data_IF_883782371350
#
_entry.id   IF_883782371350
#
_cell.length_a   1.000
_cell.length_b   1.000
_cell.length_c   1.000
_cell.angle_alpha   90.00
_cell.angle_beta   90.00
_cell.angle_gamma   90.00
#
_symmetry.space_group_name_H-M   'P 1'
#
loop_
_entity.id
_entity.type
_entity.pdbx_description
1 polymer ?
#
# COMPACT_ATOMS: atom_id res chain seq x y z
N UNK A 1 17.93 5.81 0.66
CA UNK A 1 17.56 5.11 -0.13
C UNK A 1 15.75 4.75 -0.42
N UNK A 2 15.41 5.01 0.86
CA UNK A 2 13.67 5.40 0.30
C UNK A 2 12.99 5.85 -0.12
N UNK A 3 13.54 7.21 -0.25
CA UNK A 3 13.35 8.70 -0.29
C UNK A 3 13.68 8.73 -2.48
N UNK A 4 14.69 8.06 -2.12
CA UNK A 4 15.58 7.63 -4.07
C UNK A 4 14.25 6.93 -4.88
N UNK A 5 13.89 5.98 -3.84
CA UNK A 5 13.08 5.30 -4.89
C UNK A 5 11.37 6.06 -4.90
N UNK A 6 10.99 6.58 -3.87
CA UNK A 6 9.71 7.01 -4.26
C UNK A 6 10.62 8.60 -4.94
N UNK A 7 10.84 9.18 -4.99
CA UNK A 7 11.28 10.37 -6.55
C UNK A 7 10.95 9.89 -7.65
N UNK A 8 11.51 8.28 -7.67
CA UNK A 8 11.33 7.73 -8.97
C UNK A 8 9.83 7.45 -9.25
N UNK A 9 9.72 6.18 -8.40
CA UNK A 9 8.27 5.77 -9.07
C UNK A 9 6.94 6.10 -8.85
N UNK A 10 7.04 7.38 -8.03
CA UNK A 10 5.64 8.00 -7.71
C UNK A 10 5.38 8.79 -9.36
N UNK A 11 6.95 10.01 -9.93
CA UNK A 11 6.44 10.94 -11.07
C UNK A 11 5.75 9.58 -12.05
N UNK A 12 6.04 8.43 -12.47
CA UNK A 12 5.65 7.11 -13.18
C UNK A 12 3.94 6.87 -12.98
N UNK A 13 3.46 7.11 -11.95
CA UNK A 13 1.97 7.61 -12.00
C UNK A 13 1.41 8.71 -12.01
N UNK A 14 2.37 9.86 -12.05
CA UNK A 14 1.50 10.88 -12.50
C UNK A 14 1.66 11.39 -10.89
N UNK A 15 2.15 11.17 -10.06
CA UNK A 15 2.34 11.85 -8.66
C UNK A 15 3.68 12.12 -8.43
N UNK A 16 3.41 13.31 -7.20
CA UNK A 16 5.07 13.92 -6.71
C UNK A 16 5.02 13.80 -5.51
N UNK A 17 6.00 13.36 -5.15
CA UNK A 17 6.58 13.59 -3.33
C UNK A 17 6.32 14.50 -2.70
N UNK A 18 5.60 14.89 -1.44
CA UNK A 18 5.55 16.26 -1.01
C UNK A 18 6.05 15.49 0.29
N UNK A 19 7.00 15.74 0.95
CA UNK A 19 7.86 15.57 2.02
C UNK A 19 7.18 16.75 3.60
N UNK A 20 7.05 17.66 3.23
CA UNK A 20 6.50 18.89 3.59
C UNK A 20 4.84 18.64 3.92
N UNK A 21 4.29 18.00 3.18
CA UNK A 21 2.90 18.25 3.20
C UNK A 21 2.39 16.10 3.18
N UNK A 22 1.63 16.25 2.08
CA UNK A 22 1.13 14.59 2.31
C UNK A 22 1.65 13.72 2.55
N UNK A 23 2.93 13.74 1.84
CA UNK A 23 4.09 12.45 2.11
C UNK A 23 5.37 12.24 3.60
N UNK A 24 4.66 13.45 4.34
CA UNK A 24 5.85 13.95 5.74
C UNK A 24 5.36 12.65 6.62
N UNK A 25 4.83 11.74 7.20
CA UNK A 25 4.84 10.46 7.41
C UNK A 25 6.19 9.16 7.31
N UNK A 26 7.01 9.81 5.72
CA UNK A 26 8.20 8.96 5.23
C UNK A 26 9.30 9.45 6.03
N UNK A 27 9.16 10.66 6.71
CA UNK A 27 10.49 10.62 7.67
C UNK A 27 10.42 10.73 8.73
N UNK A 28 9.06 9.55 9.42
CA UNK A 28 9.05 8.96 10.75
C UNK A 28 8.30 7.41 10.55
N UNK A 29 8.77 6.53 9.56
CA UNK A 29 8.25 5.34 9.50
C UNK A 29 7.75 4.58 10.22
N UNK A 30 8.78 4.32 11.25
CA UNK A 30 8.51 3.54 12.75
C UNK A 30 7.19 3.60 13.42
N UNK A 31 6.71 5.52 13.24
CA UNK A 31 5.70 5.69 14.41
C UNK A 31 4.57 5.49 13.80
N UNK A 32 4.39 5.95 12.17
CA UNK A 32 3.72 5.95 11.26
C UNK A 32 3.03 4.50 11.02
N UNK A 33 3.64 3.92 10.74
CA UNK A 33 3.05 2.18 10.47
C UNK A 33 3.71 0.69 10.91
N UNK A 34 2.92 -0.07 11.20
CA UNK A 34 2.90 -1.25 12.06
C UNK A 34 4.02 -2.04 11.24
N UNK A 35 4.23 -2.03 10.21
CA UNK A 35 5.12 -2.71 8.79
C UNK A 35 5.23 -2.06 7.85
N UNK A 36 6.33 -1.72 7.64
CA UNK A 36 6.74 -1.63 5.94
C UNK A 36 8.09 -2.31 5.03
N UNK A 37 7.70 -3.03 3.95
CA UNK A 37 8.84 -3.71 3.30
C UNK A 37 9.12 -2.99 2.39
N UNK A 38 10.46 -3.32 2.17
CA UNK A 38 11.07 -3.07 0.90
C UNK A 38 11.63 -4.24 -0.01
N UNK A 39 11.74 -4.12 -1.16
CA UNK A 39 11.63 -5.08 -2.18
C UNK A 39 13.13 -4.58 -2.75
N UNK A 40 13.92 -5.32 -3.07
CA UNK A 40 15.50 -4.75 -3.33
C UNK A 40 15.34 -6.03 -4.92
N UNK A 41 16.15 -4.72 -6.01
CA UNK A 41 16.88 -5.56 -6.71
C UNK A 41 18.56 -5.25 -6.16
N UNK A 42 19.36 -6.11 -6.35
CA UNK A 42 20.50 -5.84 -6.09
C UNK A 42 20.50 -4.87 -4.24
N UNK A 43 21.23 -3.67 -4.83
CA UNK A 43 20.88 -2.76 -3.38
C UNK A 43 20.56 -1.63 -3.93
N UNK A 44 18.96 -1.70 -4.83
CA UNK A 44 18.32 -0.64 -5.31
C UNK A 44 17.04 -1.39 -4.34
N UNK A 45 15.95 -0.13 -4.08
CA UNK A 45 14.68 -0.70 -4.00
C UNK A 45 13.80 -0.31 -4.97
N UNK A 46 13.25 -1.25 -5.31
CA UNK A 46 12.46 -1.44 -6.59
C UNK A 46 10.68 -1.62 -6.44
N UNK A 47 10.44 -2.06 -5.44
CA UNK A 47 8.95 -1.95 -4.83
C UNK A 47 9.04 -1.97 -3.23
N UNK A 48 7.71 -1.47 -2.81
CA UNK A 48 7.05 -0.55 -1.24
C UNK A 48 5.86 -1.25 -1.37
N UNK A 49 5.70 -1.98 0.00
CA UNK A 49 4.50 -1.71 0.79
C UNK A 49 4.42 -2.52 2.25
N UNK A 50 3.33 -1.69 2.72
CA UNK A 50 3.11 -0.90 4.24
C UNK A 50 1.90 -1.57 4.73
N UNK A 51 1.49 -1.38 6.00
CA UNK A 51 -0.07 -1.50 6.64
C UNK A 51 0.40 -0.22 7.52
N UNK A 52 -0.77 0.42 7.99
CA UNK A 52 -1.35 1.08 8.95
C UNK A 52 -2.24 0.58 9.76
N UNK A 53 -1.91 0.74 11.07
CA UNK A 53 -2.79 0.52 12.27
C UNK A 53 -3.92 1.56 12.10
N UNK A 54 -5.18 1.48 11.83
CA UNK A 54 -6.35 2.27 12.48
C UNK A 54 -6.91 2.21 13.80
N UNK A 55 -7.13 0.85 13.78
CA UNK A 55 -7.45 0.59 15.65
C UNK A 55 -7.02 -1.11 15.42
N UNK A 56 -7.52 -1.90 16.99
CA UNK A 56 -7.06 -2.54 17.01
C UNK A 56 -7.89 -3.80 15.87
N UNK A 57 -8.73 -3.86 15.58
CA UNK A 57 -9.29 -4.76 14.74
C UNK A 57 -8.87 -4.23 12.96
N UNK A 58 -8.55 -3.17 13.13
CA UNK A 58 -8.57 -2.77 11.37
C UNK A 58 -7.30 -1.93 11.22
N UNK A 59 -6.55 -2.68 9.76
CA UNK A 59 -5.32 -1.79 9.52
C UNK A 59 -5.71 -1.65 8.34
N UNK A 60 -4.82 -0.69 7.68
CA UNK A 60 -4.82 0.01 5.99
C UNK A 60 -3.36 -0.26 5.50
N UNK A 61 -3.98 -0.80 4.04
CA UNK A 61 -2.60 -1.02 3.18
C UNK A 61 -2.34 0.56 2.52
N UNK A 62 -0.85 0.55 2.80
CA UNK A 62 -0.58 2.01 2.14
C UNK A 62 0.98 1.33 1.26
N UNK A 63 1.55 2.79 0.60
CA UNK A 63 2.49 2.71 -0.28
C UNK A 63 2.58 1.86 -0.97
N UNK A 64 1.59 0.86 -1.55
CA UNK A 64 2.02 -0.14 -2.56
C UNK A 64 2.61 0.58 -3.73
N UNK A 65 3.81 0.69 -4.12
CA UNK A 65 4.63 0.79 -4.92
C UNK A 65 5.61 -0.13 -5.76
N UNK A 66 5.46 -0.07 -6.87
CA UNK A 66 6.52 -0.87 -7.87
C UNK A 66 7.15 0.14 -9.25
N UNK A 67 8.16 -0.45 -9.42
CA UNK A 67 8.50 0.90 -10.66
C UNK A 67 8.20 -0.03 -11.78
N UNK A 68 8.17 0.64 -12.32
CA UNK A 68 7.59 0.52 -13.79
C UNK A 68 8.26 -0.54 -14.99
N UNK A 69 9.27 -0.60 -14.40
CA UNK A 69 10.30 -1.62 -15.48
C UNK A 69 10.12 -2.82 -14.35
N UNK A 70 9.17 -3.61 -13.46
CA UNK A 70 8.89 -4.45 -12.33
C UNK A 70 7.61 -4.86 -13.08
N UNK A 71 6.96 -4.35 -13.67
CA UNK A 71 5.99 -4.29 -13.62
C UNK A 71 5.41 -5.81 -14.66
N UNK A 72 4.50 -6.72 -14.65
CA UNK A 72 3.65 -7.64 -15.44
C UNK A 72 4.79 -8.95 -15.14
N UNK A 73 5.21 -9.06 -13.92
CA UNK A 73 5.95 -10.16 -13.52
C UNK A 73 5.60 -10.79 -11.88
N UNK A 74 4.37 -10.38 -12.02
CA UNK A 74 3.48 -11.03 -10.16
C UNK A 74 4.46 -10.59 -9.44
N UNK A 75 5.07 -9.08 -9.23
CA UNK A 75 5.91 -9.00 -8.13
C UNK A 75 4.80 -7.90 -7.04
N UNK A 76 3.96 -7.57 -7.97
CA UNK A 76 3.19 -6.53 -7.01
C UNK A 76 1.99 -7.46 -6.14
N UNK A 77 1.95 -8.39 -7.15
CA UNK A 77 0.82 -8.98 -6.19
C UNK A 77 1.54 -9.74 -4.87
N UNK A 78 3.18 -10.41 -5.06
CA UNK A 78 3.95 -10.63 -3.89
C UNK A 78 3.99 -9.71 -2.72
N UNK A 79 3.99 -8.24 -3.35
CA UNK A 79 3.83 -7.46 -2.40
C UNK A 79 2.59 -7.06 -1.40
N UNK A 80 1.57 -7.16 -2.21
CA UNK A 80 -0.26 -7.18 -1.77
C UNK A 80 -0.05 -8.68 -0.79
N UNK A 81 0.25 -9.41 -1.04
CA UNK A 81 0.10 -10.52 -0.30
C UNK A 81 1.00 -10.53 0.81
N UNK A 82 2.20 -9.97 0.60
CA UNK A 82 3.35 -9.68 2.17
C UNK A 82 2.49 -9.05 3.30
N UNK A 83 1.78 -7.53 2.81
CA UNK A 83 0.87 -7.21 3.59
C UNK A 83 -0.85 -8.09 4.09
N UNK A 84 -1.03 -8.20 3.68
CA UNK A 84 -2.40 -9.33 3.57
C UNK A 84 -2.18 -10.08 4.57
N UNK A 85 -1.05 -11.10 4.62
CA UNK A 85 -0.56 -12.14 5.55
C UNK A 85 -0.61 -11.67 6.99
N UNK A 86 0.69 -10.45 6.81
CA UNK A 86 0.82 -9.64 7.86
C UNK A 86 -0.48 -9.52 8.72
N UNK A 87 -1.53 -8.95 8.14
CA UNK A 87 -2.93 -8.11 8.66
C UNK A 87 -3.14 -9.87 9.35
N UNK A 88 -3.80 -10.63 8.79
CA UNK A 88 -3.99 -12.41 9.00
C UNK A 88 -3.43 -12.36 10.44
N UNK A 89 -2.20 -12.54 10.25
CA UNK A 89 -1.49 -13.35 10.97
C UNK A 89 -1.19 -12.04 12.66
N UNK A 90 -1.17 -11.00 12.19
CA UNK A 90 -1.27 -9.85 13.65
C UNK A 90 -3.30 -10.06 14.35
N UNK A 91 -3.52 -10.25 13.78
CA UNK A 91 -5.14 -10.66 14.00
C UNK A 91 -6.11 -9.17 13.94
N UNK A 92 -5.65 -8.45 12.69
CA UNK A 92 -6.46 -7.40 12.48
C UNK A 92 -7.54 -8.11 11.76
N UNK A 93 -8.95 -7.91 11.41
CA UNK A 93 -10.09 -8.34 11.05
C UNK A 93 -10.46 -7.72 9.36
N UNK A 94 -10.16 -6.84 8.96
CA UNK A 94 -10.45 -5.90 8.12
C UNK A 94 -9.21 -5.02 7.58
N UNK A 95 -9.05 -5.22 6.12
CA UNK A 95 -7.47 -4.18 5.78
C UNK A 95 -8.25 -3.35 4.52
N UNK A 96 -8.35 -1.87 4.33
CA UNK A 96 -8.75 -1.13 4.01
C UNK A 96 -7.79 -0.55 2.98
N UNK A 97 -8.20 0.09 2.45
CA UNK A 97 -7.11 0.68 1.42
C UNK A 97 -8.29 2.21 0.64
N UNK A 98 -7.27 3.06 -0.20
CA UNK A 98 -7.75 3.97 -0.60
C UNK A 98 -6.88 4.17 -1.97
N UNK A 99 -7.74 4.42 -2.95
CA UNK A 99 -6.41 4.63 -4.51
C UNK A 99 -7.39 5.60 -5.27
N UNK A 100 -7.03 5.84 -6.23
CA UNK A 100 -7.48 6.52 -7.53
C UNK A 100 -8.11 5.60 -8.61
N UNK A 101 -9.16 5.82 -8.85
CA UNK A 101 -10.01 5.92 -10.32
C UNK A 101 -9.48 5.18 -11.39
N UNK A 102 -8.19 6.10 -11.30
CA UNK A 102 -7.05 5.81 -12.57
C UNK A 102 -6.12 5.03 -12.39
N UNK A 103 -5.79 4.40 -11.55
CA UNK A 103 -4.97 4.02 -10.67
C UNK A 103 -4.93 1.98 -11.36
N UNK A 104 -6.07 2.47 -12.65
CA UNK A 104 -5.76 0.40 -13.37
C UNK A 104 -5.48 -0.59 -12.88
N UNK A 105 -4.11 -0.62 -13.16
CA UNK A 105 -3.75 -1.75 -12.91
C UNK A 105 -3.65 -2.42 -11.41
N UNK A 106 -3.08 -1.17 -10.69
CA UNK A 106 -3.37 -1.33 -8.92
C UNK A 106 -5.06 -1.96 -8.61
N UNK A 107 -6.20 -1.18 -9.37
CA UNK A 107 -7.67 -1.92 -8.82
C UNK A 107 -7.87 -2.93 -9.03
N UNK A 108 -7.05 -3.67 -10.56
CA UNK A 108 -7.26 -4.78 -10.66
C UNK A 108 -6.61 -6.02 -9.92
N UNK A 109 -5.12 -5.96 -9.20
CA UNK A 109 -4.90 -6.30 -8.14
C UNK A 109 -5.29 -6.41 -7.02
N UNK A 110 -5.97 -5.47 -6.52
CA UNK A 110 -6.67 -5.28 -5.20
C UNK A 110 -8.03 -5.97 -5.42
N UNK A 111 -8.77 -5.86 -6.80
CA UNK A 111 -10.16 -6.57 -6.63
C UNK A 111 -9.70 -8.15 -7.09
N UNK A 112 -8.55 -9.09 -7.35
CA UNK A 112 -8.25 -10.43 -7.52
C UNK A 112 -8.03 -10.90 -6.62
N UNK A 113 -7.27 -10.37 -5.48
CA UNK A 113 -6.61 -10.43 -3.79
C UNK A 113 -8.28 -10.81 -2.87
N UNK A 114 -9.35 -9.80 -3.87
CA UNK A 114 -10.82 -9.77 -2.79
C UNK A 114 -11.48 -8.75 -2.26
N UNK A 115 -10.45 -7.63 -2.30
CA UNK A 115 -10.94 -6.54 -2.15
C UNK A 115 -12.27 -5.89 -3.10
N UNK A 116 -12.93 -5.34 -2.08
CA UNK A 116 -14.08 -4.96 -2.68
C UNK A 116 -14.56 -3.42 -1.94
N UNK A 117 -15.37 -2.47 -2.91
CA UNK A 117 -15.56 -1.11 -2.91
C UNK A 117 -16.32 -1.18 -1.93
N UNK A 118 -15.98 -0.04 -0.82
CA UNK A 118 -16.73 0.54 0.49
C UNK A 118 -16.59 2.04 0.18
N UNK A 119 -17.39 2.66 1.79
CA UNK A 119 -17.92 3.71 1.96
C UNK A 119 -16.43 4.24 2.15
N UNK A 120 -16.09 6.05 1.74
CA UNK A 120 -15.30 6.70 2.61
C UNK A 120 -15.05 6.32 4.21
N UNK A 121 -13.67 5.75 4.25
CA UNK A 121 -13.10 5.91 5.74
C UNK A 121 -12.18 6.24 6.26
N UNK A 122 -11.61 7.69 5.60
CA UNK A 122 -10.75 7.96 5.98
C UNK A 122 -11.22 9.57 5.22
N UNK A 123 -10.16 10.65 5.71
CA UNK A 123 -10.02 12.01 4.77
C UNK A 123 -9.32 12.30 4.14
N UNK A 124 -9.17 11.31 3.23
CA UNK A 124 -7.45 11.35 1.71
C UNK A 124 -8.35 12.11 1.10
N UNK A 125 -8.47 13.61 0.45
CA UNK A 125 -9.01 13.84 -0.62
C UNK A 125 -8.62 13.71 -2.20
N UNK A 126 -7.29 12.72 -2.04
CA UNK A 126 -6.29 12.47 -3.44
C UNK A 126 -7.07 11.20 -3.47
N UNK A 127 -7.82 10.71 -2.42
CA UNK A 127 -8.56 9.48 -3.50
C UNK A 127 -10.35 9.44 -3.86
N UNK A 128 -10.40 8.60 -4.74
CA UNK A 128 -11.60 8.69 -5.23
C UNK A 128 -12.75 7.29 -4.79
N UNK A 129 -11.77 6.08 -4.49
CA UNK A 129 -12.05 4.44 -4.73
C UNK A 129 -11.51 4.53 -3.28
N UNK A 130 -12.48 3.55 -2.53
CA UNK A 130 -12.44 3.06 -0.70
C UNK A 130 -12.67 1.49 -1.06
N UNK A 131 -11.83 0.56 -0.45
CA UNK A 131 -11.74 -0.72 -0.87
C UNK A 131 -11.77 -1.55 1.00
N UNK A 132 -12.50 -2.65 0.85
CA UNK A 132 -12.52 -3.33 2.20
C UNK A 132 -12.05 -4.94 1.51
N UNK A 133 -10.84 -5.36 2.43
CA UNK A 133 -10.86 -6.95 2.46
C UNK A 133 -11.16 -7.68 3.97
N UNK A 134 -11.77 -8.89 3.73
CA UNK A 134 -11.96 -9.22 5.52
C UNK A 134 -10.92 -10.40 5.23
N UNK A 135 -10.21 -10.41 6.47
CA UNK A 135 -9.54 -10.81 6.52
C UNK A 135 -9.47 -12.20 7.08
N UNK A 136 -8.78 -13.30 6.59
CA UNK A 136 -8.91 -14.53 7.09
C UNK A 136 -8.07 -14.59 8.68
N UNK A 137 -9.16 -15.14 9.69
CA UNK A 137 -8.51 -15.61 11.54
C UNK A 137 -8.20 -16.52 11.08
N UNK A 138 -7.34 -16.44 12.29
CA UNK A 138 -6.30 -17.54 12.69
C UNK A 138 -6.90 -18.36 13.76
N UNK A 139 -7.08 -19.74 13.48
CA UNK A 139 -7.92 -20.57 14.56
C UNK A 139 -6.74 -21.10 15.58
#
# INVERSE_FOLDING_TARGET
>A
MLIDFLLKCLPESGRNLDLSGRHAFYQDIEKYFVAFWCMFDNDEIVGTVAVKELDKKKCELKSLYLLENYHGKGLGQSLLRKAVVFGEESGYEKMYLDSLSTSKRALALYRKAGFVTTEQYNQNKFADIFMVLNLKQSL
#
